data_IF_963119777072
#
_entry.id   IF_963119777072
#
_cell.length_a   1.000
_cell.length_b   1.000
_cell.length_c   1.000
_cell.angle_alpha   90.00
_cell.angle_beta   90.00
_cell.angle_gamma   90.00
#
_symmetry.space_group_name_H-M   'P 1'
#
loop_
_entity.id
_entity.type
_entity.pdbx_description
1 polymer ?
#
# COMPACT_ATOMS: atom_id res chain seq x y z
N UNK A 1 1.09 15.41 -10.20
CA UNK A 1 2.21 15.49 -10.99
C UNK A 1 3.51 15.76 -9.99
N UNK A 2 3.94 14.13 -9.50
CA UNK A 2 5.21 14.22 -9.55
C UNK A 2 6.24 14.69 -10.26
N UNK A 3 6.99 15.62 -9.96
CA UNK A 3 8.36 15.85 -11.02
C UNK A 3 8.99 14.48 -11.80
N UNK A 4 9.23 14.33 -12.97
CA UNK A 4 10.08 12.62 -13.19
C UNK A 4 10.97 13.25 -13.28
N UNK A 5 12.65 12.26 -12.30
CA UNK A 5 14.09 12.95 -11.84
C UNK A 5 14.26 12.17 -13.64
N UNK A 6 14.95 13.25 -14.47
CA UNK A 6 15.67 12.48 -15.82
C UNK A 6 17.79 11.73 -14.96
N UNK A 7 17.16 10.49 -14.49
CA UNK A 7 18.14 10.26 -13.66
C UNK A 7 19.57 9.89 -14.59
N UNK A 8 20.31 11.10 -15.12
CA UNK A 8 21.84 10.64 -16.36
C UNK A 8 22.73 10.77 -15.73
N UNK A 9 23.35 9.70 -15.57
CA UNK A 9 24.90 8.81 -15.55
C UNK A 9 25.45 10.13 -14.73
N UNK A 10 26.36 10.08 -13.87
CA UNK A 10 27.93 9.91 -13.42
C UNK A 10 27.61 9.91 -11.87
N UNK A 11 28.29 9.01 -11.23
CA UNK A 11 29.05 9.20 -9.72
C UNK A 11 28.72 8.52 -8.67
N UNK A 12 27.38 8.53 -8.61
CA UNK A 12 26.31 7.63 -7.05
C UNK A 12 26.01 6.98 -7.62
N UNK A 13 26.37 5.61 -8.02
CA UNK A 13 25.35 4.44 -8.38
C UNK A 13 24.12 3.83 -7.04
N UNK A 14 25.20 4.01 -5.90
CA UNK A 14 23.92 3.11 -4.94
C UNK A 14 22.82 4.42 -4.40
N UNK A 15 23.05 5.77 -4.84
CA UNK A 15 22.25 6.76 -4.26
C UNK A 15 21.23 6.91 -5.11
N UNK A 16 21.29 5.87 -6.87
CA UNK A 16 20.49 6.19 -7.94
C UNK A 16 19.28 5.09 -7.80
N UNK A 17 20.19 3.89 -7.18
CA UNK A 17 19.33 2.84 -6.88
C UNK A 17 18.41 2.99 -5.90
N UNK A 18 18.87 3.50 -4.49
CA UNK A 18 18.20 4.04 -3.43
C UNK A 18 16.71 5.19 -3.60
N UNK A 19 17.27 5.80 -4.48
CA UNK A 19 16.08 6.54 -5.02
C UNK A 19 14.85 6.39 -6.19
N UNK A 20 15.32 5.54 -6.66
CA UNK A 20 14.76 4.60 -7.50
C UNK A 20 13.25 3.97 -7.03
N UNK A 21 14.24 3.44 -6.13
CA UNK A 21 13.81 2.24 -5.41
C UNK A 21 12.96 2.71 -4.47
N UNK A 22 13.19 4.03 -3.91
CA UNK A 22 11.79 4.77 -2.40
C UNK A 22 10.69 4.83 -3.83
N UNK A 23 11.21 5.49 -5.08
CA UNK A 23 9.45 5.52 -5.95
C UNK A 23 8.98 4.56 -6.04
N UNK A 24 9.16 3.45 -6.20
CA UNK A 24 8.83 2.53 -7.25
C UNK A 24 8.03 2.05 -5.34
N UNK A 25 8.74 1.89 -4.21
CA UNK A 25 8.19 1.62 -3.15
C UNK A 25 6.68 2.62 -2.38
N UNK A 26 6.74 3.80 -3.06
CA UNK A 26 5.97 4.51 -2.67
C UNK A 26 4.44 4.57 -3.73
N UNK A 27 5.15 4.17 -4.83
CA UNK A 27 4.59 3.07 -5.78
C UNK A 27 3.38 2.37 -5.34
N UNK A 28 4.01 1.32 -4.48
CA UNK A 28 3.25 0.27 -3.98
C UNK A 28 3.12 0.23 -3.26
N UNK A 29 2.19 0.99 -2.57
CA UNK A 29 1.96 1.72 -1.10
C UNK A 29 2.72 0.95 0.12
N UNK A 30 3.75 1.15 -0.10
CA UNK A 30 4.70 1.13 1.11
C UNK A 30 5.05 -0.69 1.77
N UNK A 31 5.23 -1.60 0.49
CA UNK A 31 5.15 -2.67 1.24
C UNK A 31 6.54 -3.48 0.99
N UNK A 32 6.47 -4.08 2.12
CA UNK A 32 7.41 -4.61 2.55
C UNK A 32 8.61 -5.36 1.93
N UNK A 33 9.75 -5.40 1.84
CA UNK A 33 10.79 -5.97 0.91
C UNK A 33 10.66 -7.08 0.13
N UNK A 34 10.30 -8.10 0.98
CA UNK A 34 9.59 -9.25 0.69
C UNK A 34 8.71 -9.29 -0.50
N UNK A 35 7.38 -8.56 -0.42
CA UNK A 35 6.51 -8.62 -1.21
C UNK A 35 6.75 -7.59 -2.74
N UNK A 36 7.77 -6.51 -2.10
CA UNK A 36 8.11 -5.55 -3.08
C UNK A 36 9.12 -6.12 -4.01
N UNK A 37 10.07 -6.63 -3.67
CA UNK A 37 10.68 -7.98 -4.34
C UNK A 37 9.82 -8.74 -5.22
N UNK A 38 8.53 -9.27 -4.88
CA UNK A 38 7.90 -10.09 -5.66
C UNK A 38 7.39 -9.36 -7.00
N UNK A 39 7.01 -7.89 -6.47
CA UNK A 39 6.27 -7.51 -7.39
C UNK A 39 6.98 -6.61 -8.39
N UNK A 40 8.44 -6.38 -8.10
CA UNK A 40 9.28 -5.44 -8.85
C UNK A 40 9.20 -5.71 -10.52
N UNK A 41 9.16 -7.13 -11.08
CA UNK A 41 8.95 -7.36 -12.29
C UNK A 41 8.25 -7.38 -13.14
N UNK A 42 6.92 -6.64 -12.72
CA UNK A 42 5.81 -6.43 -12.95
C UNK A 42 5.51 -5.19 -12.32
N UNK A 43 6.13 -4.60 -11.87
CA UNK A 43 5.88 -3.25 -11.51
C UNK A 43 6.66 -2.32 -12.03
N UNK A 44 7.67 -2.75 -12.65
CA UNK A 44 9.09 -2.13 -13.40
C UNK A 44 8.51 -1.46 -14.96
N UNK A 45 7.97 -2.49 -15.79
CA UNK A 45 7.18 -2.19 -16.96
C UNK A 45 6.15 -1.40 -16.89
N UNK A 46 5.33 -1.34 -15.68
CA UNK A 46 3.96 -0.93 -15.84
C UNK A 46 4.19 0.79 -15.65
N UNK A 47 5.24 0.81 -14.94
CA UNK A 47 5.91 2.01 -14.53
C UNK A 47 6.60 3.31 -15.59
N UNK A 48 7.75 2.09 -16.38
CA UNK A 48 8.04 2.07 -17.79
C UNK A 48 7.14 2.76 -18.81
N UNK A 49 5.96 1.85 -19.08
CA UNK A 49 5.28 1.96 -20.18
C UNK A 49 3.77 3.68 -20.29
N UNK A 50 4.06 3.83 -18.47
CA UNK A 50 3.45 5.00 -18.33
C UNK A 50 3.71 6.56 -18.07
N UNK A 51 5.20 6.19 -17.87
CA UNK A 51 6.37 7.49 -18.07
C UNK A 51 6.35 7.73 -17.01
N UNK A 52 6.14 6.97 -15.66
CA UNK A 52 6.15 7.11 -14.21
C UNK A 52 7.83 7.31 -13.90
N UNK A 53 8.47 6.28 -14.90
CA UNK A 53 10.21 6.18 -14.48
C UNK A 53 10.86 5.73 -15.66
N UNK A 54 11.85 6.08 -15.99
CA UNK A 54 13.10 6.24 -16.91
C UNK A 54 14.25 5.38 -16.16
N UNK A 55 14.45 4.21 -16.14
CA UNK A 55 15.70 3.74 -15.64
C UNK A 55 16.76 3.24 -17.22
N UNK A 56 17.70 3.37 -16.68
CA UNK A 56 18.56 2.59 -17.72
C UNK A 56 18.53 1.06 -17.07
N UNK A 57 19.21 0.57 -18.21
CA UNK A 57 19.70 -1.06 -18.24
C UNK A 57 19.97 -1.30 -17.57
N UNK A 58 21.40 -0.73 -16.94
CA UNK A 58 22.23 -0.90 -15.83
C UNK A 58 21.28 -0.88 -14.49
N UNK A 59 20.89 0.02 -14.23
CA UNK A 59 19.73 0.18 -13.18
C UNK A 59 19.11 -0.83 -12.90
N UNK A 60 18.46 -1.13 -14.08
CA UNK A 60 16.76 -1.92 -14.34
C UNK A 60 17.50 -3.82 -13.79
N UNK A 61 18.84 -3.99 -13.97
CA UNK A 61 19.45 -5.42 -13.46
C UNK A 61 19.81 -4.80 -12.52
N UNK A 62 20.54 -4.03 -11.69
CA UNK A 62 20.63 -4.01 -10.09
C UNK A 62 19.01 -3.83 -9.09
N UNK A 63 18.19 -3.12 -9.44
CA UNK A 63 16.83 -3.34 -9.05
C UNK A 63 16.50 -4.97 -8.77
N UNK A 64 16.70 -5.73 -9.99
CA UNK A 64 16.14 -7.08 -9.97
C UNK A 64 17.12 -8.21 -9.17
N UNK A 65 18.58 -7.21 -9.28
CA UNK A 65 19.11 -8.48 -8.55
C UNK A 65 19.47 -8.37 -6.83
N UNK A 66 18.64 -7.42 -6.61
CA UNK A 66 18.44 -6.88 -5.04
C UNK A 66 17.87 -7.71 -4.07
N UNK A 67 18.62 -7.65 -3.42
CA UNK A 67 17.68 -8.81 -2.03
C UNK A 67 16.44 -8.26 -1.53
N UNK A 68 16.19 -9.07 -0.99
CA UNK A 68 15.07 -8.24 -0.41
C UNK A 68 15.15 -7.74 1.09
N UNK A 69 16.45 -8.24 1.81
CA UNK A 69 17.29 -7.93 3.10
C UNK A 69 17.87 -6.57 2.92
N UNK A 70 18.44 -6.17 1.23
CA UNK A 70 19.31 -5.29 0.97
C UNK A 70 17.70 -4.14 1.12
N UNK A 71 16.98 -4.12 0.38
CA UNK A 71 15.75 -3.31 -0.02
C UNK A 71 15.61 -3.03 1.25
N UNK A 72 15.41 -3.95 2.18
CA UNK A 72 14.88 -3.02 3.35
C UNK A 72 15.49 -2.25 4.29
N UNK A 73 17.08 -2.63 4.14
CA UNK A 73 18.00 -1.38 4.55
C UNK A 73 18.10 -0.46 4.16
N UNK A 74 17.70 -0.26 2.44
CA UNK A 74 18.08 0.78 1.83
C UNK A 74 16.75 1.36 2.00
N UNK A 75 15.34 1.57 2.55
CA UNK A 75 14.92 1.59 2.56
C UNK A 75 14.02 2.08 4.03
N UNK A 76 15.12 1.43 5.14
CA UNK A 76 14.77 2.03 6.55
C UNK A 76 14.73 3.12 6.58
N UNK A 77 15.36 4.39 6.58
CA UNK A 77 15.40 5.87 6.78
C UNK A 77 13.80 6.25 5.85
N UNK A 78 13.33 5.92 5.32
CA UNK A 78 12.07 5.75 3.95
C UNK A 78 11.35 5.89 5.01
N UNK A 79 11.34 4.64 6.05
CA UNK A 79 10.03 3.94 6.82
C UNK A 79 10.21 4.74 7.92
N UNK A 80 11.11 5.20 8.55
CA UNK A 80 10.77 5.73 9.98
C UNK A 80 10.58 7.41 9.48
N UNK A 81 10.57 7.68 8.12
CA UNK A 81 10.03 9.14 8.61
C UNK A 81 8.63 9.35 7.30
N UNK A 82 8.37 7.93 6.98
CA UNK A 82 7.00 7.82 6.12
C UNK A 82 5.85 7.84 7.54
N UNK A 83 6.05 7.52 8.50
CA UNK A 83 5.35 7.17 9.68
C UNK A 83 4.15 5.71 9.97
N UNK A 84 4.43 5.31 11.12
CA UNK A 84 4.05 3.79 11.10
C UNK A 84 2.75 3.99 10.93
N UNK A 85 1.48 3.29 10.43
CA UNK A 85 0.23 2.92 10.28
C UNK A 85 0.26 2.22 11.66
N UNK A 86 -0.30 3.57 12.63
CA UNK A 86 -0.95 2.91 14.22
C UNK A 86 -1.38 1.82 13.92
N UNK A 87 -0.44 0.69 14.76
CA UNK A 87 -1.71 -0.81 14.76
C UNK A 87 -2.56 -0.60 15.91
N UNK A 88 -3.87 -0.54 15.41
CA UNK A 88 -4.78 -0.46 16.35
C UNK A 88 -4.80 -1.81 17.40
N UNK A 89 -5.03 -0.99 18.62
CA UNK A 89 -4.92 -1.83 19.82
C UNK A 89 -6.40 -2.37 19.95
N UNK A 90 -6.16 -3.53 19.96
CA UNK A 90 -7.71 -4.49 19.42
C UNK A 90 -7.78 -4.62 21.34
N UNK A 91 -9.03 -4.03 21.63
CA UNK A 91 -9.51 -4.16 22.85
C UNK A 91 -10.20 -5.76 23.51
N UNK A 92 -10.07 -6.10 24.88
CA UNK A 92 -10.70 -7.31 24.96
C UNK A 92 -11.93 -7.57 24.19
N UNK A 93 -12.98 -6.80 24.10
CA UNK A 93 -14.21 -7.03 23.20
C UNK A 93 -14.04 -7.24 21.89
N UNK A 94 -13.21 -6.59 21.29
CA UNK A 94 -13.22 -7.01 20.09
C UNK A 94 -12.01 -8.10 19.21
N UNK A 95 -11.60 -8.84 20.32
CA UNK A 95 -10.69 -10.24 20.38
C UNK A 95 -11.78 -11.22 20.94
N UNK A 96 -12.71 -11.01 21.54
CA UNK A 96 -14.16 -11.93 21.94
C UNK A 96 -15.23 -11.87 20.82
N UNK A 97 -14.87 -10.91 19.79
CA UNK A 97 -16.12 -11.40 18.48
C UNK A 97 -15.14 -11.99 17.90
N UNK A 98 -15.70 -12.98 17.51
CA UNK A 98 -14.83 -13.92 16.00
C UNK A 98 -15.02 -13.12 14.44
N UNK A 99 -13.93 -12.89 13.81
CA UNK A 99 -13.24 -12.55 12.88
C UNK A 99 -14.81 -13.28 12.04
N UNK A 100 -15.61 -13.00 11.56
CA UNK A 100 -16.60 -13.68 10.47
C UNK A 100 -16.40 -13.72 9.06
N UNK A 101 -15.31 -15.03 8.65
CA UNK A 101 -14.85 -14.69 6.81
C UNK A 101 -15.78 -15.25 6.20
N UNK A 102 -16.36 -14.56 5.49
CA UNK A 102 -17.77 -14.46 4.23
C UNK A 102 -17.95 -15.91 3.75
N UNK A 103 -18.71 -16.75 4.92
CA UNK A 103 -19.39 -17.47 4.55
C UNK A 103 -20.62 -18.05 5.60
N UNK A 104 -20.96 -17.46 6.70
CA UNK A 104 -22.22 -17.71 7.06
C UNK A 104 -23.17 -17.02 6.29
N UNK A 105 -23.89 -18.05 5.58
CA UNK A 105 -25.74 -17.87 4.49
C UNK A 105 -26.60 -17.36 5.84
N UNK A 106 -26.58 -16.50 6.59
CA UNK A 106 -27.84 -16.27 7.15
C UNK A 106 -28.23 -15.13 6.82
N UNK A 107 -28.06 -14.28 6.19
CA UNK A 107 -28.43 -12.98 5.93
C UNK A 107 -29.33 -12.57 4.51
N UNK A 108 -30.28 -13.35 4.73
CA UNK A 108 -31.13 -13.30 3.56
C UNK A 108 -32.43 -13.12 3.73
N UNK A 109 -32.69 -12.53 4.74
CA UNK A 109 -33.86 -11.91 5.39
C UNK A 109 -33.54 -10.08 5.69
N UNK A 110 -34.45 -9.20 5.46
CA UNK A 110 -34.34 -7.74 5.76
C UNK A 110 -34.14 -7.47 7.30
N UNK A 111 -33.01 -6.35 7.69
CA UNK A 111 -33.01 -6.53 9.16
C UNK A 111 -30.97 -6.66 9.66
N UNK A 112 -30.64 -7.17 9.07
CA UNK A 112 -28.61 -7.12 8.74
C UNK A 112 -28.47 -6.12 7.69
N UNK A 113 -27.61 -4.81 8.38
CA UNK A 113 -26.94 -4.10 7.76
C UNK A 113 -25.17 -4.55 8.27
N UNK A 114 -24.64 -3.63 7.19
CA UNK A 114 -22.97 -3.32 7.35
C UNK A 114 -23.05 -2.17 7.21
N UNK A 115 -22.05 -1.82 8.69
CA UNK A 115 -21.76 -0.51 8.66
C UNK A 115 -20.42 -0.15 8.49
N UNK A 116 -19.91 1.01 7.84
CA UNK A 116 -18.43 1.42 7.98
C UNK A 116 -18.49 2.91 8.59
N UNK A 117 -17.35 3.80 9.31
CA UNK A 117 -17.17 5.03 9.26
C UNK A 117 -15.83 5.49 9.09
N UNK A 118 -15.65 5.89 7.94
CA UNK A 118 -14.91 7.22 7.99
C UNK A 118 -13.93 7.92 7.64
N UNK A 119 -12.82 8.43 8.59
CA UNK A 119 -12.97 9.51 9.17
C UNK A 119 -11.54 10.48 8.01
N UNK A 120 -12.15 11.72 7.39
CA UNK A 120 -11.38 12.35 6.60
C UNK A 120 -10.26 13.19 7.31
N UNK A 121 -9.50 12.06 7.78
CA UNK A 121 -8.39 12.70 9.03
C UNK A 121 -6.66 12.97 7.98
N UNK A 122 -7.01 12.60 6.66
CA UNK A 122 -5.77 12.56 6.58
C UNK A 122 -4.81 11.37 7.25
N UNK A 123 -3.40 11.86 7.19
CA UNK A 123 -2.38 11.27 8.05
C UNK A 123 -2.38 11.20 9.74
N UNK A 124 -3.88 12.31 10.42
CA UNK A 124 -3.35 12.15 11.78
C UNK A 124 -5.35 12.25 12.34
N UNK A 125 -5.46 11.74 13.01
CA UNK A 125 -6.62 11.86 13.61
C UNK A 125 -6.65 13.08 14.92
N UNK A 126 -6.31 14.04 14.39
CA UNK A 126 -5.89 15.01 15.37
C UNK A 126 -6.64 16.60 14.53
N UNK A 127 -7.30 17.23 15.31
CA UNK A 127 -7.98 18.23 14.55
C UNK A 127 -9.03 18.19 14.27
N UNK A 128 -10.23 18.90 13.47
CA UNK A 128 -11.68 18.89 12.86
C UNK A 128 -11.69 18.40 12.11
N UNK A 129 -12.26 17.35 11.35
CA UNK A 129 -12.36 16.18 10.30
C UNK A 129 -13.97 16.07 10.02
N UNK A 130 -14.11 15.81 8.77
CA UNK A 130 -15.73 15.48 8.48
C UNK A 130 -15.45 13.62 8.38
N UNK A 131 -16.89 13.07 8.94
CA UNK A 131 -17.25 11.50 9.35
C UNK A 131 -17.75 11.54 8.49
N UNK A 132 -17.51 10.41 7.48
CA UNK A 132 -18.54 9.62 6.48
C UNK A 132 -19.41 8.35 7.56
N UNK A 133 -20.35 8.51 7.68
CA UNK A 133 -20.79 6.74 7.95
C UNK A 133 -22.46 5.90 6.75
N UNK A 134 -21.74 5.14 6.71
CA UNK A 134 -22.12 4.48 5.40
C UNK A 134 -23.19 3.19 6.30
N UNK A 135 -24.36 2.80 5.78
CA UNK A 135 -25.23 1.96 6.64
C UNK A 135 -25.53 0.58 5.04
N UNK A 136 -26.03 -0.38 4.72
CA UNK A 136 -25.40 -1.14 3.55
C UNK A 136 -26.60 -2.08 3.86
N UNK A 137 -27.86 -2.16 3.79
CA UNK A 137 -28.64 -3.45 3.66
C UNK A 137 -27.89 -4.58 3.25
N UNK A 138 -27.82 -5.83 3.62
CA UNK A 138 -26.61 -6.91 3.28
C UNK A 138 -27.77 -7.78 2.11
N UNK A 139 -29.22 -7.89 2.49
CA UNK A 139 -30.27 -8.68 1.41
C UNK A 139 -29.92 -7.44 0.35
N UNK A 140 -30.29 -5.84 0.19
CA UNK A 140 -29.94 -5.29 -1.39
C UNK A 140 -28.54 -6.06 -2.24
N UNK A 141 -27.47 -5.73 -1.70
CA UNK A 141 -26.16 -6.20 -1.77
C UNK A 141 -26.34 -7.52 -2.74
N UNK A 142 -26.89 -7.96 -3.37
CA UNK A 142 -26.29 -9.34 -4.50
C UNK A 142 -25.08 -8.75 -4.95
N UNK A 143 -24.09 -9.46 -5.07
CA UNK A 143 -23.23 -9.56 -5.15
C UNK A 143 -22.76 -9.60 -6.74
N UNK A 144 -22.43 -8.83 -7.64
CA UNK A 144 -21.81 -9.26 -8.76
C UNK A 144 -21.08 -9.57 -8.94
N UNK A 145 -20.79 -10.67 -8.90
CA UNK A 145 -19.36 -11.19 -8.91
C UNK A 145 -19.49 -13.16 -8.07
N UNK A 146 -20.07 -14.16 -8.89
CA UNK A 146 -19.76 -15.33 -9.00
C UNK A 146 -20.26 -15.47 -10.66
#
# INVERSE_FOLDING_TARGET
MVPSPAITNGVDQPRLVQQALIVLWEASDRLCGKRLKALLPQLIPAMEKHGHLSLNPALREQLQKVSASSIDRLLKEAHTTAGKKRNRTVNRVSKSIPVRMFTEHERHSPGFMEMDLVAHCGRHLSGTFLWTLSLTDIRVCGIIGA
#
